data_IF_576777334837
#
_entry.id   IF_576777334837
#
_cell.length_a   1.000
_cell.length_b   1.000
_cell.length_c   1.000
_cell.angle_alpha   90.00
_cell.angle_beta   90.00
_cell.angle_gamma   90.00
#
_symmetry.space_group_name_H-M   'P 1'
#
loop_
_entity.id
_entity.type
_entity.pdbx_description
1 polymer ?
#
# COMPACT_ATOMS: atom_id res chain seq x y z
N UNK A 1 18.98 -11.20 -11.51
CA UNK A 1 18.54 -11.91 -12.53
C UNK A 1 18.53 -13.31 -11.19
N UNK A 2 17.70 -13.37 -10.22
CA UNK A 2 17.34 -14.42 -9.57
C UNK A 2 15.66 -14.34 -8.96
N UNK A 3 14.87 -14.16 -9.95
CA UNK A 3 13.69 -14.48 -9.59
C UNK A 3 12.97 -15.54 -10.10
N UNK A 4 13.23 -16.43 -8.85
CA UNK A 4 13.05 -18.15 -8.90
C UNK A 4 12.97 -18.06 -7.36
N UNK A 5 12.07 -16.95 -6.63
CA UNK A 5 11.07 -17.25 -5.43
C UNK A 5 10.20 -18.78 -5.76
N UNK A 6 10.71 -20.13 -5.13
CA UNK A 6 10.19 -21.02 -5.76
C UNK A 6 8.49 -20.63 -5.58
N UNK A 7 8.18 -21.15 -6.98
CA UNK A 7 6.59 -21.23 -7.22
C UNK A 7 6.38 -23.01 -6.08
N UNK A 8 7.54 -23.98 -6.19
CA UNK A 8 7.20 -24.87 -5.17
C UNK A 8 7.07 -24.95 -3.57
N UNK A 9 7.55 -23.47 -3.14
CA UNK A 9 7.44 -23.21 -1.59
C UNK A 9 5.93 -22.56 -1.59
N UNK A 10 5.74 -21.52 -2.30
CA UNK A 10 4.04 -21.00 -2.29
C UNK A 10 2.88 -22.51 -2.70
N UNK A 11 3.30 -23.52 -3.43
CA UNK A 11 2.27 -24.50 -3.60
C UNK A 11 2.88 -25.39 -2.53
N UNK A 12 3.61 -25.55 -1.48
CA UNK A 12 3.73 -26.38 -0.63
C UNK A 12 3.35 -25.65 0.50
N UNK A 13 3.25 -24.43 0.39
CA UNK A 13 2.40 -23.56 1.96
C UNK A 13 0.82 -24.04 1.67
N UNK A 14 0.32 -23.72 0.41
CA UNK A 14 -1.13 -24.43 0.08
C UNK A 14 -1.48 -25.52 0.51
N UNK A 15 -0.77 -26.32 0.31
CA UNK A 15 -1.17 -27.98 0.63
C UNK A 15 -0.79 -28.45 1.63
N UNK A 16 0.02 -27.63 2.60
CA UNK A 16 0.07 -27.86 4.22
C UNK A 16 -0.72 -27.18 4.80
N UNK A 17 -1.39 -25.96 4.56
CA UNK A 17 -2.77 -25.21 4.87
C UNK A 17 -3.85 -25.80 4.58
N UNK A 18 -3.82 -26.52 3.57
CA UNK A 18 -5.14 -27.29 3.43
C UNK A 18 -5.22 -28.75 3.97
N UNK A 19 -4.04 -29.38 4.06
CA UNK A 19 -3.69 -30.50 4.90
C UNK A 19 -3.95 -30.04 6.76
N UNK A 20 -3.54 -29.11 6.82
CA UNK A 20 -3.73 -28.06 8.72
C UNK A 20 -5.16 -28.48 8.57
N UNK A 21 -6.27 -27.58 8.07
CA UNK A 21 -7.36 -27.48 7.82
C UNK A 21 -8.12 -29.01 7.82
N UNK A 22 -7.96 -29.75 6.98
CA UNK A 22 -8.39 -30.73 7.03
C UNK A 22 -7.92 -31.84 8.85
N UNK A 23 -6.83 -31.67 8.94
CA UNK A 23 -6.55 -32.40 10.21
C UNK A 23 -7.16 -32.21 11.30
N UNK A 24 -7.36 -30.53 11.47
CA UNK A 24 -8.29 -30.09 12.26
C UNK A 24 -10.06 -30.18 11.94
N UNK A 25 -10.17 -30.35 10.94
CA UNK A 25 -11.46 -30.98 11.06
C UNK A 25 -11.58 -32.70 11.21
N UNK A 26 -10.84 -33.55 10.70
CA UNK A 26 -10.83 -34.58 11.83
C UNK A 26 -10.82 -34.87 13.12
N UNK A 27 -9.98 -34.17 13.49
CA UNK A 27 -9.45 -34.45 15.44
C UNK A 27 -10.17 -33.19 16.27
N UNK A 28 -11.16 -33.12 15.74
CA UNK A 28 -12.45 -32.32 16.49
C UNK A 28 -13.82 -33.36 16.10
N UNK A 29 -14.08 -34.12 16.07
CA UNK A 29 -14.88 -34.38 15.66
C UNK A 29 -15.11 -35.30 16.70
N UNK A 30 -14.40 -35.89 17.41
CA UNK A 30 -14.72 -36.92 18.66
C UNK A 30 -15.01 -36.37 19.96
N UNK A 31 -14.91 -35.13 20.32
CA UNK A 31 -14.96 -34.37 21.09
C UNK A 31 -16.15 -33.28 21.65
N UNK A 32 -16.54 -32.87 20.07
CA UNK A 32 -17.40 -31.75 20.89
C UNK A 32 -19.06 -31.40 20.16
N UNK A 33 -19.54 -32.84 20.12
CA UNK A 33 -20.79 -32.44 19.86
C UNK A 33 -21.80 -31.95 20.76
N UNK A 34 -22.11 -31.14 20.80
CA UNK A 34 -23.57 -30.58 21.33
C UNK A 34 -23.95 -28.96 21.30
N UNK A 35 -22.72 -28.29 20.54
CA UNK A 35 -23.20 -27.21 20.09
C UNK A 35 -23.21 -26.57 18.92
N UNK A 36 -24.25 -26.87 17.94
CA UNK A 36 -24.27 -26.51 16.48
C UNK A 36 -24.21 -24.84 16.54
N UNK A 37 -24.95 -23.96 16.48
CA UNK A 37 -25.33 -22.64 16.91
C UNK A 37 -23.65 -21.88 16.56
N UNK A 38 -23.29 -21.18 15.79
CA UNK A 38 -22.35 -20.22 15.48
C UNK A 38 -22.07 -19.25 16.79
N UNK A 39 -20.52 -19.09 17.45
CA UNK A 39 -20.79 -17.83 17.84
C UNK A 39 -21.23 -16.71 17.66
N UNK A 40 -21.52 -15.59 18.81
CA UNK A 40 -22.47 -14.62 18.46
C UNK A 40 -21.30 -13.49 18.23
N UNK A 41 -20.27 -14.07 18.72
CA UNK A 41 -18.55 -13.57 18.73
C UNK A 41 -18.03 -12.97 17.08
N UNK A 42 -18.13 -14.56 16.61
CA UNK A 42 -17.81 -14.81 15.22
C UNK A 42 -18.50 -13.73 14.08
N UNK A 43 -19.75 -13.89 14.49
CA UNK A 43 -21.23 -13.10 13.54
C UNK A 43 -21.20 -11.74 14.05
N UNK A 44 -20.54 -10.96 15.33
CA UNK A 44 -20.16 -9.57 15.36
C UNK A 44 -19.10 -9.71 14.35
N UNK A 45 -17.89 -10.47 14.15
CA UNK A 45 -17.12 -9.94 13.56
C UNK A 45 -17.02 -9.75 12.13
N UNK A 46 -18.07 -11.05 11.64
CA UNK A 46 -18.41 -10.96 10.25
C UNK A 46 -19.38 -9.76 9.74
N UNK A 47 -20.21 -9.24 10.35
CA UNK A 47 -21.06 -8.22 10.21
C UNK A 47 -19.91 -7.04 10.16
N UNK A 48 -19.34 -6.96 11.23
CA UNK A 48 -18.24 -5.91 11.12
C UNK A 48 -17.09 -5.44 9.66
N UNK A 49 -16.92 -6.75 9.54
CA UNK A 49 -15.79 -6.74 8.12
C UNK A 49 -16.88 -6.73 6.98
N UNK A 50 -18.40 -7.04 6.69
CA UNK A 50 -19.25 -6.49 6.04
C UNK A 50 -19.73 -5.26 5.92
N UNK A 51 -19.47 -4.30 7.15
CA UNK A 51 -20.36 -3.06 7.40
C UNK A 51 -18.43 -2.05 6.60
N UNK A 52 -17.64 -2.67 7.23
CA UNK A 52 -16.13 -1.90 7.00
C UNK A 52 -15.95 -2.17 5.30
N UNK A 53 -16.20 -3.06 4.42
CA UNK A 53 -16.26 -3.43 2.99
C UNK A 53 -17.63 -2.25 2.62
N UNK A 54 -18.45 -2.42 2.88
CA UNK A 54 -19.30 -1.28 2.21
C UNK A 54 -19.00 0.05 2.21
N UNK A 55 -18.19 0.79 3.32
CA UNK A 55 -17.64 1.71 3.68
C UNK A 55 -16.35 2.41 2.93
N UNK A 56 -15.50 0.91 2.68
CA UNK A 56 -14.82 0.73 1.24
C UNK A 56 -14.80 1.20 0.23
N UNK A 57 -16.15 0.69 -0.24
CA UNK A 57 -16.51 0.98 -1.59
C UNK A 57 -17.02 2.25 -1.01
N UNK A 58 -17.96 2.57 -0.67
CA UNK A 58 -18.30 4.07 -0.69
C UNK A 58 -17.38 5.11 -0.52
N UNK A 59 -16.28 4.95 0.20
CA UNK A 59 -15.35 5.58 0.16
C UNK A 59 -14.44 6.00 -1.21
N UNK A 60 -14.21 4.61 -1.97
CA UNK A 60 -13.60 4.68 -2.97
C UNK A 60 -14.39 5.18 -4.56
N UNK A 61 -15.39 4.82 -4.27
CA UNK A 61 -16.73 5.73 -5.17
C UNK A 61 -16.29 7.35 -4.59
N UNK A 62 -16.50 7.29 -3.61
CA UNK A 62 -16.21 9.46 -3.11
C UNK A 62 -15.33 9.56 -3.56
N UNK A 63 -14.32 9.07 -3.73
CA UNK A 63 -12.61 9.30 -4.53
C UNK A 63 -12.41 9.85 -5.99
N UNK A 64 -13.26 8.62 -6.45
CA UNK A 64 -13.19 8.67 -7.73
C UNK A 64 -13.95 9.81 -8.34
N UNK A 65 -15.36 10.09 -7.61
CA UNK A 65 -16.12 11.65 -7.82
C UNK A 65 -15.14 12.67 -8.04
N UNK A 66 -14.67 13.06 -6.71
CA UNK A 66 -13.83 14.26 -6.13
C UNK A 66 -12.78 14.33 -7.48
N UNK A 67 -11.89 13.15 -7.30
CA UNK A 67 -10.73 13.03 -8.63
C UNK A 67 -11.74 13.63 -10.22
N UNK A 68 -12.72 13.08 -10.72
CA UNK A 68 -12.82 13.61 -11.69
C UNK A 68 -13.18 14.74 -11.32
N UNK A 69 -13.88 15.29 -11.26
CA UNK A 69 -14.53 16.94 -10.75
C UNK A 69 -13.13 17.79 -10.53
N UNK A 70 -11.85 17.08 -10.04
CA UNK A 70 -10.23 18.26 -9.72
C UNK A 70 -10.00 18.41 -10.90
N UNK A 71 -9.78 17.65 -11.86
CA UNK A 71 -9.11 17.12 -12.88
C UNK A 71 -9.74 17.84 -13.94
N UNK A 72 -11.60 17.63 -13.87
CA UNK A 72 -12.57 18.40 -15.01
C UNK A 72 -11.88 19.76 -15.28
N UNK A 73 -11.07 20.31 -14.44
CA UNK A 73 -10.62 21.90 -14.00
C UNK A 73 -9.28 21.92 -13.63
N UNK A 74 -8.82 21.04 -13.73
CA UNK A 74 -7.33 21.16 -13.38
C UNK A 74 -6.12 20.06 -14.56
N UNK A 75 -5.26 20.20 -14.48
CA UNK A 75 -4.15 19.69 -15.53
C UNK A 75 -3.77 18.38 -14.52
N UNK A 76 -4.04 17.22 -15.02
CA UNK A 76 -3.20 15.99 -15.31
C UNK A 76 -1.64 16.31 -14.85
N UNK A 77 -1.07 16.91 -16.05
CA UNK A 77 0.31 17.00 -16.18
C UNK A 77 1.16 18.42 -15.16
N UNK A 78 1.57 18.06 -14.14
CA UNK A 78 2.44 19.34 -13.70
C UNK A 78 3.65 19.71 -14.12
N UNK A 79 4.36 20.76 -14.83
CA UNK A 79 5.21 21.17 -15.55
C UNK A 79 6.64 21.92 -14.53
N UNK A 80 7.59 21.69 -13.98
CA UNK A 80 8.70 22.59 -14.02
C UNK A 80 9.71 22.76 -14.94
N UNK A 81 9.98 24.43 -15.25
CA UNK A 81 10.28 24.83 -15.86
C UNK A 81 11.75 24.89 -15.43
N UNK A 82 12.90 24.36 -16.45
CA UNK A 82 14.13 23.50 -15.63
C UNK A 82 14.76 24.92 -16.15
N UNK A 83 16.06 25.87 -15.48
CA UNK A 83 17.45 26.79 -15.91
C UNK A 83 18.26 25.83 -17.58
N UNK A 84 18.04 24.32 -17.12
CA UNK A 84 18.74 23.57 -18.39
C UNK A 84 18.08 22.11 -18.74
N UNK A 85 17.99 22.48 -19.97
CA UNK A 85 17.51 21.72 -20.75
C UNK A 85 15.83 21.36 -21.30
N UNK A 86 15.62 22.58 -20.48
CA UNK A 86 13.84 22.93 -20.85
C UNK A 86 13.32 22.91 -20.02
N UNK A 87 11.70 21.54 -19.71
CA UNK A 87 11.21 21.45 -18.23
C UNK A 87 11.15 20.29 -18.51
N UNK A 88 11.10 19.85 -17.32
CA UNK A 88 10.47 18.50 -16.48
C UNK A 88 8.95 18.65 -16.70
N UNK A 89 8.38 17.67 -17.07
CA UNK A 89 6.90 17.18 -16.77
C UNK A 89 6.63 15.93 -15.83
N UNK A 90 5.74 15.40 -15.27
CA UNK A 90 5.37 14.53 -14.15
C UNK A 90 3.81 14.56 -14.05
N UNK A 91 3.33 13.32 -14.52
CA UNK A 91 1.62 13.06 -14.21
C UNK A 91 1.54 12.78 -12.95
N UNK A 92 0.58 13.92 -12.51
CA UNK A 92 -0.88 13.66 -10.86
C UNK A 92 -1.65 12.79 -11.72
N UNK A 93 -1.27 11.81 -11.56
CA UNK A 93 -2.48 10.60 -11.93
C UNK A 93 -3.60 10.17 -10.78
N UNK A 94 -4.43 9.64 -10.91
CA UNK A 94 -5.80 9.23 -10.15
C UNK A 94 -5.66 8.15 -9.13
N UNK A 95 -4.41 7.69 -8.87
CA UNK A 95 -3.86 7.08 -7.32
C UNK A 95 -2.93 7.44 -6.73
N UNK A 96 -2.85 8.53 -6.86
CA UNK A 96 -2.38 9.88 -6.18
C UNK A 96 -2.34 9.67 -5.01
N UNK A 97 -2.75 8.66 -4.16
CA UNK A 97 -2.91 8.20 -2.48
C UNK A 97 -1.45 8.85 -2.16
N UNK A 98 -1.42 9.50 -0.68
CA UNK A 98 -0.32 10.43 -0.17
C UNK A 98 1.37 9.78 -0.56
N UNK A 99 1.84 8.69 -1.13
CA UNK A 99 3.07 8.14 -1.17
C UNK A 99 3.34 8.07 -2.70
N UNK A 100 2.49 8.59 -3.75
CA UNK A 100 3.13 8.95 -4.93
C UNK A 100 3.50 10.57 -5.36
N UNK A 101 2.89 11.01 -4.75
CA UNK A 101 3.38 12.63 -5.07
C UNK A 101 5.32 12.55 -4.39
N UNK A 102 5.57 11.55 -3.53
CA UNK A 102 6.67 11.99 -3.09
C UNK A 102 7.82 11.02 -3.47
N UNK A 103 7.36 9.88 -4.24
CA UNK A 103 8.20 9.16 -4.61
C UNK A 103 8.17 9.30 -6.64
N UNK A 104 7.44 10.54 -6.94
CA UNK A 104 7.42 11.09 -8.54
C UNK A 104 8.56 12.31 -8.19
N UNK A 105 8.18 13.00 -7.03
CA UNK A 105 9.19 14.38 -6.52
C UNK A 105 10.56 13.89 -6.42
N UNK A 106 10.69 12.75 -5.67
CA UNK A 106 12.38 11.67 -5.27
C UNK A 106 12.62 11.51 -7.16
N UNK A 107 12.01 11.12 -8.07
CA UNK A 107 12.53 10.83 -9.10
C UNK A 107 12.80 12.06 -9.98
N UNK A 108 11.65 12.97 -10.03
CA UNK A 108 12.14 14.18 -10.74
C UNK A 108 13.00 15.13 -10.36
N UNK A 109 13.39 14.87 -9.16
CA UNK A 109 14.33 15.76 -8.35
C UNK A 109 15.71 14.72 -8.43
N UNK A 110 15.92 13.68 -8.28
CA UNK A 110 17.23 13.29 -9.09
C UNK A 110 17.35 13.00 -10.31
N UNK A 111 16.37 13.21 -11.62
CA UNK A 111 16.75 13.28 -12.85
C UNK A 111 17.03 14.86 -12.75
N UNK A 112 17.00 16.42 -11.75
CA UNK A 112 17.28 16.76 -12.11
C UNK A 112 18.73 17.21 -11.66
N UNK A 113 18.94 16.69 -10.68
CA UNK A 113 20.58 16.29 -9.97
C UNK A 113 21.12 15.97 -10.69
N UNK A 114 20.93 14.97 -11.49
CA UNK A 114 21.65 13.95 -12.63
C UNK A 114 21.99 14.74 -13.68
N UNK A 115 21.16 15.39 -14.20
CA UNK A 115 21.30 16.72 -15.15
C UNK A 115 22.78 17.68 -14.84
N UNK A 116 22.40 18.32 -13.74
CA UNK A 116 23.39 18.91 -12.61
C UNK A 116 24.97 18.77 -13.02
N UNK A 117 25.06 17.59 -12.12
CA UNK A 117 26.29 16.71 -12.65
C UNK A 117 27.17 16.32 -13.48
N UNK A 118 26.34 15.97 -14.59
CA UNK A 118 26.56 15.71 -15.68
C UNK A 118 26.87 17.06 -16.51
N UNK A 119 26.67 18.29 -16.26
CA UNK A 119 27.03 19.70 -16.75
C UNK A 119 28.28 19.47 -15.48
N UNK A 120 28.58 19.49 -14.12
CA UNK A 120 29.55 19.82 -13.73
C UNK A 120 30.34 18.40 -14.42
N UNK A 121 30.64 17.55 -14.48
CA UNK A 121 31.88 16.85 -15.22
C UNK A 121 32.38 17.37 -16.36
N UNK A 122 31.36 18.06 -16.99
CA UNK A 122 31.91 18.55 -18.23
C UNK A 122 32.78 19.70 -17.96
N UNK A 123 32.31 20.45 -17.18
CA UNK A 123 33.52 21.40 -16.53
C UNK A 123 34.80 21.43 -16.35
N UNK A 124 35.09 19.89 -16.20
CA UNK A 124 35.83 19.19 -15.37
C UNK A 124 37.04 19.56 -16.33
N UNK A 125 36.87 19.65 -17.55
CA UNK A 125 37.49 19.46 -18.63
C UNK A 125 38.46 21.43 -18.74
N UNK A 126 37.25 22.46 -19.09
CA UNK A 126 37.33 23.13 -18.97
C UNK A 126 38.24 24.32 -17.70
N UNK A 127 38.18 23.46 -16.47
CA UNK A 127 39.26 24.01 -15.30
C UNK A 127 40.59 23.84 -15.51
N UNK A 128 41.02 22.83 -16.45
CA UNK A 128 42.56 22.60 -16.84
C UNK A 128 43.11 23.72 -17.27
N UNK A 129 41.96 24.34 -18.22
CA UNK A 129 42.44 25.37 -19.55
C UNK A 129 42.10 26.43 -19.21
N UNK A 130 40.81 26.79 -18.50
CA UNK A 130 40.40 28.00 -18.11
C UNK A 130 39.48 28.04 -16.34
N UNK A 131 40.80 28.15 -15.33
CA UNK A 131 40.03 28.00 -14.09
C UNK A 131 39.15 28.68 -13.45
N UNK A 132 39.55 29.96 -13.87
CA UNK A 132 38.75 31.20 -13.64
C UNK A 132 37.10 31.02 -14.34
N UNK A 133 37.03 31.13 -15.20
CA UNK A 133 36.11 30.26 -16.08
C UNK A 133 34.94 29.59 -15.65
N UNK A 134 35.93 28.60 -15.16
CA UNK A 134 35.41 27.00 -14.76
C UNK A 134 34.86 27.02 -13.13
N UNK A 135 35.98 28.09 -12.75
CA UNK A 135 34.64 28.37 -11.21
C UNK A 135 33.40 29.35 -11.32
N UNK A 136 33.70 30.29 -12.02
CA UNK A 136 32.10 31.33 -12.06
C UNK A 136 31.19 30.37 -12.87
N UNK A 137 31.30 29.48 -13.74
CA UNK A 137 30.43 28.52 -14.25
C UNK A 137 30.06 27.64 -13.31
N UNK A 138 30.91 27.28 -12.69
CA UNK A 138 30.54 26.08 -11.31
C UNK A 138 29.65 26.43 -10.59
N UNK A 139 29.82 27.79 -10.18
CA UNK A 139 28.82 28.59 -9.26
C UNK A 139 27.59 29.09 -9.66
N UNK A 140 27.60 28.94 -10.88
CA UNK A 140 26.43 29.34 -11.83
C UNK A 140 25.27 28.02 -12.09
N UNK A 141 25.75 26.47 -12.02
CA UNK A 141 25.57 25.58 -12.02
C UNK A 141 24.48 25.52 -10.69
N UNK A 142 25.59 25.29 -9.73
CA UNK A 142 25.05 25.38 -8.13
C UNK A 142 23.55 26.17 -7.91
N UNK A 143 24.10 27.54 -8.20
CA UNK A 143 23.02 28.52 -7.83
C UNK A 143 21.87 28.05 -9.00
N UNK A 144 21.74 27.51 -10.17
CA UNK A 144 20.56 27.58 -11.25
C UNK A 144 19.86 25.74 -10.47
N UNK A 145 20.62 24.95 -10.24
CA UNK A 145 20.19 23.51 -9.72
C UNK A 145 19.53 24.16 -8.13
N UNK A 146 20.27 24.55 -7.40
CA UNK A 146 19.06 25.41 -6.29
C UNK A 146 17.87 25.94 -6.40
N UNK A 147 17.73 26.81 -7.56
CA UNK A 147 16.74 27.51 -8.01
C UNK A 147 15.69 26.28 -8.58
N UNK A 148 16.02 25.71 -9.03
CA UNK A 148 15.48 24.64 -10.53
C UNK A 148 14.88 23.74 -9.20
N UNK A 149 15.46 23.15 -8.43
CA UNK A 149 14.65 22.13 -7.07
C UNK A 149 14.32 22.99 -6.18
N UNK A 150 14.60 24.36 -5.94
CA UNK A 150 13.14 24.87 -5.09
C UNK A 150 11.83 25.26 -5.92
N UNK A 151 12.09 25.65 -7.03
CA UNK A 151 10.71 25.94 -7.97
C UNK A 151 10.28 24.49 -8.06
N UNK A 152 10.95 23.35 -8.09
CA UNK A 152 9.97 21.65 -8.30
C UNK A 152 9.25 21.90 -6.77
N UNK A 153 9.93 22.34 -5.57
CA UNK A 153 9.54 22.13 -3.84
C UNK A 153 7.95 22.59 -3.98
N UNK A 154 8.41 24.09 -5.25
CA UNK A 154 6.81 25.52 -5.01
C UNK A 154 5.64 25.04 -5.59
N UNK A 155 6.30 24.10 -7.29
CA UNK A 155 4.81 23.48 -7.79
C UNK A 155 4.09 22.22 -6.91
N UNK A 156 4.51 21.29 -6.77
CA UNK A 156 4.24 20.36 -5.91
C UNK A 156 3.66 20.92 -4.41
N UNK A 157 4.19 21.79 -4.14
CA UNK A 157 3.09 22.65 -2.93
C UNK A 157 1.97 23.14 -3.15
N UNK A 158 2.42 24.30 -3.96
CA UNK A 158 0.82 24.77 -4.50
C UNK A 158 -0.60 23.62 -5.32
N UNK A 159 0.19 22.84 -5.74
CA UNK A 159 -0.82 21.51 -6.05
C UNK A 159 -1.16 20.78 -4.65
N UNK A 160 -0.30 20.47 -3.37
CA UNK A 160 -0.81 19.81 -2.47
C UNK A 160 -2.17 20.78 -2.26
N UNK A 161 -1.23 22.02 -2.16
CA UNK A 161 -2.75 23.05 -1.68
C UNK A 161 -3.90 23.19 -2.06
N UNK A 162 -3.69 23.47 -3.45
CA UNK A 162 -4.78 23.27 -4.31
C UNK A 162 -5.68 22.04 -4.08
N UNK A 163 -5.12 20.68 -4.16
CA UNK A 163 -5.79 19.65 -3.99
C UNK A 163 -7.08 19.51 -2.36
N UNK A 164 -5.86 20.73 -0.92
CA UNK A 164 -6.89 20.35 0.08
C UNK A 164 -7.59 21.36 -0.03
N UNK A 165 -7.23 22.24 -0.45
CA UNK A 165 -8.28 23.64 -0.87
C UNK A 165 -10.10 22.87 -1.88
N UNK A 166 -9.62 21.98 -2.43
CA UNK A 166 -10.47 21.40 -2.85
C UNK A 166 -11.26 20.35 -2.28
N UNK A 167 -10.79 19.43 -1.28
CA UNK A 167 -11.46 18.88 -0.30
C UNK A 167 -10.92 17.36 -1.13
N UNK A 168 -10.11 17.60 -2.11
CA UNK A 168 -9.39 15.89 -2.38
C UNK A 168 -8.83 15.35 -0.85
N UNK A 169 -7.94 15.99 -0.81
CA UNK A 169 -7.12 14.83 0.45
C UNK A 169 -7.72 14.18 1.18
N UNK A 170 -8.99 14.95 1.71
CA UNK A 170 -9.97 14.39 3.11
C UNK A 170 -10.78 13.57 2.85
N UNK A 171 -10.97 12.71 1.41
CA UNK A 171 -11.65 11.91 0.86
C UNK A 171 -10.45 11.06 0.54
N UNK A 172 -9.40 11.30 0.30
CA UNK A 172 -8.00 10.15 0.12
C UNK A 172 -7.58 9.69 1.15
N UNK A 173 -7.82 10.58 2.65
CA UNK A 173 -8.07 10.04 3.98
C UNK A 173 -8.95 9.28 4.47
N UNK A 174 -9.78 9.53 4.06
CA UNK A 174 -11.37 8.81 4.48
C UNK A 174 -11.05 7.28 3.97
N UNK A 175 -10.82 7.28 2.43
CA UNK A 175 -10.56 5.89 1.96
C UNK A 175 -9.43 5.21 2.16
N UNK A 176 -7.99 5.77 2.98
CA UNK A 176 -7.58 5.52 3.24
C UNK A 176 -7.79 4.63 4.98
N UNK A 177 -8.58 5.19 5.48
CA UNK A 177 -9.03 5.05 6.72
C UNK A 177 -10.20 3.83 6.76
N UNK A 178 -10.68 3.77 5.91
CA UNK A 178 -12.08 2.97 5.43
C UNK A 178 -11.26 1.54 4.93
N UNK A 179 -9.84 1.57 3.92
CA UNK A 179 -9.21 0.29 3.36
C UNK A 179 -8.36 0.00 5.06
N UNK A 180 -8.07 0.48 6.01
CA UNK A 180 -7.59 0.19 7.43
C UNK A 180 -8.57 -0.68 7.65
N UNK A 181 -9.20 -0.07 7.68
CA UNK A 181 -10.52 -0.57 8.67
C UNK A 181 -11.14 -1.82 8.33
N UNK A 182 -11.07 -1.98 6.57
CA UNK A 182 -11.81 -3.13 5.86
C UNK A 182 -10.46 -4.48 6.25
N UNK A 183 -9.31 -4.07 6.00
CA UNK A 183 -8.31 -4.81 6.52
C UNK A 183 -8.21 -5.23 7.93
N UNK A 184 -8.45 -4.38 9.13
CA UNK A 184 -8.35 -4.84 10.34
C UNK A 184 -9.15 -5.77 10.85
N UNK A 185 -10.37 -5.74 10.03
CA UNK A 185 -11.49 -6.39 10.45
C UNK A 185 -11.47 -7.89 10.16
N UNK A 186 -10.64 -8.03 8.20
CA UNK A 186 -10.61 -9.27 7.86
C UNK A 186 -9.54 -9.97 8.64
N UNK A 187 -8.85 -9.12 9.19
CA UNK A 187 -7.69 -9.86 10.49
C UNK A 187 -7.69 -10.30 11.61
N UNK A 188 -9.30 -9.85 12.06
CA UNK A 188 -9.52 -10.20 13.13
C UNK A 188 -10.72 -11.03 13.13
N UNK A 189 -11.31 -11.61 11.87
CA UNK A 189 -11.58 -13.02 11.45
C UNK A 189 -10.60 -14.03 11.48
N UNK A 190 -9.84 -13.86 10.41
CA UNK A 190 -8.03 -14.15 10.56
C UNK A 190 -7.99 -14.98 12.30
N UNK A 191 -7.79 -14.09 12.67
CA UNK A 191 -7.59 -14.01 14.34
C UNK A 191 -8.25 -14.85 15.16
N UNK A 192 -9.43 -15.03 14.88
CA UNK A 192 -10.43 -15.68 15.63
C UNK A 192 -10.56 -16.99 15.52
N UNK A 193 -10.30 -17.66 17.12
CA UNK A 193 -10.20 -19.20 17.43
C UNK A 193 -11.24 -19.61 17.69
N UNK A 194 -11.99 -20.42 16.73
CA UNK A 194 -13.26 -21.03 16.54
C UNK A 194 -13.00 -22.48 17.73
N UNK A 195 -14.17 -22.45 18.24
CA UNK A 195 -14.15 -23.42 19.73
C UNK A 195 -15.05 -24.41 18.88
N UNK A 196 -16.23 -24.35 18.12
CA UNK A 196 -16.97 -25.38 17.38
C UNK A 196 -16.87 -25.66 15.80
N UNK A 197 -17.64 -26.93 15.45
CA UNK A 197 -17.36 -27.20 14.11
C UNK A 197 -17.87 -26.29 13.40
N UNK A 198 -19.25 -25.42 13.75
CA UNK A 198 -19.99 -24.37 12.86
C UNK A 198 -19.16 -23.24 13.04
N UNK A 199 -18.75 -22.74 14.12
CA UNK A 199 -17.34 -21.31 13.62
C UNK A 199 -16.89 -21.96 12.64
N UNK A 200 -16.02 -23.16 12.74
CA UNK A 200 -14.81 -23.65 11.76
C UNK A 200 -15.89 -23.43 10.02
N UNK A 201 -16.71 -23.93 9.97
CA UNK A 201 -17.39 -24.23 8.43
C UNK A 201 -17.85 -22.51 8.27
N UNK A 202 -18.78 -21.54 9.16
CA UNK A 202 -18.75 -20.62 9.08
C UNK A 202 -17.49 -19.57 8.30
N UNK A 203 -16.27 -19.56 9.50
CA UNK A 203 -15.38 -18.99 9.06
C UNK A 203 -14.55 -19.59 7.77
N UNK A 204 -14.79 -20.29 7.30
CA UNK A 204 -14.05 -20.76 6.06
C UNK A 204 -14.80 -20.38 4.67
N UNK A 205 -16.37 -20.19 4.82
CA UNK A 205 -17.19 -19.54 4.01
C UNK A 205 -17.07 -18.10 3.70
N UNK A 206 -16.60 -17.37 4.94
CA UNK A 206 -16.73 -16.17 4.88
C UNK A 206 -15.23 -15.96 3.92
N UNK A 207 -14.04 -16.24 4.26
CA UNK A 207 -12.68 -16.60 4.18
C UNK A 207 -12.62 -16.57 2.89
N UNK A 208 -13.42 -17.50 2.00
CA UNK A 208 -13.91 -17.89 0.36
C UNK A 208 -14.45 -16.68 -0.31
N UNK A 209 -15.49 -16.33 0.63
CA UNK A 209 -16.11 -15.35 -0.22
C UNK A 209 -14.93 -13.96 -0.21
N UNK A 210 -14.17 -13.23 0.38
CA UNK A 210 -13.31 -12.36 0.48
C UNK A 210 -12.18 -12.58 -0.54
N UNK A 211 -11.96 -14.14 -0.33
CA UNK A 211 -10.43 -13.85 -0.87
C UNK A 211 -10.40 -14.99 -2.12
N UNK A 212 -11.64 -15.89 -2.45
CA UNK A 212 -11.87 -16.08 -3.77
C UNK A 212 -11.65 -17.38 -3.46
N UNK A 213 -11.39 -18.89 -4.18
CA UNK A 213 -11.62 -19.65 -4.12
C UNK A 213 -10.02 -20.84 -4.11
N UNK A 214 -9.21 -19.53 -4.28
CA UNK A 214 -7.83 -19.77 -3.75
C UNK A 214 -7.06 -19.53 -2.99
N UNK A 215 -7.60 -18.62 -1.77
CA UNK A 215 -7.04 -17.66 -0.97
C UNK A 215 -6.06 -16.90 -1.76
N UNK A 216 -6.29 -16.81 -2.64
CA UNK A 216 -5.19 -16.16 -3.80
C UNK A 216 -5.23 -14.73 -3.62
N UNK A 217 -6.23 -14.06 -2.46
CA UNK A 217 -5.78 -12.66 -2.12
C UNK A 217 -5.77 -12.14 -1.05
N UNK A 218 -5.67 -13.42 -0.11
CA UNK A 218 -4.91 -13.24 1.47
C UNK A 218 -3.45 -12.56 1.48
N UNK A 219 -3.60 -11.82 2.24
CA UNK A 219 -1.86 -10.90 2.50
C UNK A 219 -1.25 -11.99 3.16
N UNK A 220 0.39 -11.71 3.26
CA UNK A 220 1.09 -12.81 3.56
C UNK A 220 0.90 -12.57 5.16
N UNK A 221 0.28 -11.81 5.69
CA UNK A 221 0.21 -11.02 7.06
C UNK A 221 -0.76 -12.08 7.88
N UNK A 222 -1.96 -11.85 6.85
CA UNK A 222 -3.29 -12.30 7.43
C UNK A 222 -3.10 -13.75 7.44
N UNK A 223 -2.55 -14.77 6.54
CA UNK A 223 -2.16 -15.94 5.97
C UNK A 223 -1.35 -16.53 7.38
N UNK A 224 -0.52 -16.00 7.80
CA UNK A 224 0.56 -16.00 9.20
C UNK A 224 -0.36 -15.89 10.50
N UNK A 225 -1.65 -14.99 10.36
CA UNK A 225 -2.52 -14.92 11.64
C UNK A 225 -3.18 -16.21 11.63
N UNK A 226 -4.27 -16.31 10.46
CA UNK A 226 -4.93 -17.40 10.14
C UNK A 226 -4.59 -18.95 10.60
N UNK A 227 -3.07 -19.08 10.28
CA UNK A 227 -2.23 -19.95 10.48
C UNK A 227 -1.94 -20.70 12.28
N UNK A 228 -2.01 -18.91 12.62
CA UNK A 228 -1.85 -19.29 14.55
C UNK A 228 -2.91 -19.58 15.17
N UNK A 229 -3.98 -18.59 14.32
CA UNK A 229 -5.47 -19.23 14.97
C UNK A 229 -5.74 -20.44 15.01
N UNK A 230 -4.92 -21.40 14.33
CA UNK A 230 -5.61 -22.70 13.79
C UNK A 230 -4.56 -23.64 15.12
N UNK A 231 -3.40 -23.05 15.46
CA UNK A 231 -2.76 -23.94 16.23
C UNK A 231 -3.21 -23.88 17.81
N UNK A 232 -3.20 -24.85 18.20
CA UNK A 232 -3.93 -25.70 19.63
C UNK A 232 -2.69 -24.20 20.71
N UNK A 233 -3.82 -23.58 21.25
CA UNK A 233 -2.72 -22.99 22.62
C UNK A 233 -1.78 -23.63 23.41
N UNK A 234 -0.88 -23.48 23.56
CA UNK A 234 0.51 -24.15 24.72
C UNK A 234 -0.29 -23.82 25.83
N UNK A 235 -0.59 -25.21 26.50
CA UNK A 235 -1.02 -24.78 27.78
C UNK A 235 0.49 -24.64 28.84
N UNK A 236 0.90 -23.67 29.00
CA UNK A 236 1.80 -22.96 29.69
C UNK A 236 1.06 -22.23 30.52
N UNK A 237 0.87 -22.57 31.23
CA UNK A 237 -0.06 -22.76 33.06
C UNK A 237 0.36 -24.04 33.53
N UNK A 238 1.46 -24.51 33.81
CA UNK A 238 1.63 -25.14 34.96
C UNK A 238 2.68 -24.34 35.66
N UNK A 239 2.67 -24.12 36.88
CA UNK A 239 3.56 -23.92 37.79
C UNK A 239 4.69 -25.17 38.00
N UNK A 240 6.12 -24.18 38.47
CA UNK A 240 6.76 -25.19 39.03
C UNK A 240 6.27 -25.80 40.35
#
# INVERSE_FOLDING_TARGET
>A
MNQHVDRRALLASSTAAAAAVAAVVTATQDARAKDTSVSPELERLIAAKGKAYSDFDCALAKTSEFEEAYFAKNKKELVVDLSIGGAQSFNVSAHFAHFDVFDHYRDVRADIIRRYEEQHRKLAAIAKIAPATAAEATAALRKAEANDTRVLRQVLRDEVDRRKAFGLWQVEEAQEAASQADLDTFTAICAYRCRTFADITRKAEVLAHYTGQMFAEIQAEDFQVLLASMMPADEEGGAV
#
